data_IF_267524131525
#
_entry.id   IF_267524131525
#
_cell.length_a   1.000
_cell.length_b   1.000
_cell.length_c   1.000
_cell.angle_alpha   90.00
_cell.angle_beta   90.00
_cell.angle_gamma   90.00
#
_symmetry.space_group_name_H-M   'P 1'
#
loop_
_entity.id
_entity.type
_entity.pdbx_description
1 polymer ?
#
# COMPACT_ATOMS: atom_id res chain seq x y z
N UNK A 1 51.58 -15.70 36.70
CA UNK A 1 50.38 -15.60 35.90
C UNK A 1 50.09 -15.84 35.15
N UNK A 2 48.79 -16.49 34.57
CA UNK A 2 47.94 -16.89 33.54
C UNK A 2 47.22 -15.52 33.05
N UNK A 3 47.05 -14.81 31.74
CA UNK A 3 45.97 -14.02 31.55
C UNK A 3 44.92 -14.49 31.44
N UNK A 4 44.34 -14.65 31.61
CA UNK A 4 41.82 -14.97 31.49
C UNK A 4 41.65 -14.57 30.22
N UNK A 5 41.90 -14.87 28.89
CA UNK A 5 41.71 -14.66 27.69
C UNK A 5 39.87 -14.51 27.91
N UNK A 6 39.24 -13.48 28.28
CA UNK A 6 38.00 -12.89 27.91
C UNK A 6 37.21 -13.08 26.56
N UNK A 7 36.72 -14.40 26.64
CA UNK A 7 35.94 -14.49 24.96
C UNK A 7 34.69 -14.00 25.35
N UNK A 8 35.26 -12.79 24.17
CA UNK A 8 33.59 -12.13 23.75
C UNK A 8 33.06 -12.34 23.04
N UNK A 9 31.38 -13.11 23.26
CA UNK A 9 30.69 -13.81 22.23
C UNK A 9 30.14 -12.87 21.62
N UNK A 10 30.54 -12.27 20.91
CA UNK A 10 29.68 -11.43 19.51
C UNK A 10 28.45 -12.65 19.49
N UNK A 11 27.27 -11.44 19.96
CA UNK A 11 26.07 -11.86 19.39
C UNK A 11 25.55 -11.23 18.38
N UNK A 12 25.79 -12.22 17.02
CA UNK A 12 25.52 -11.64 15.83
C UNK A 12 23.81 -11.63 15.85
N UNK A 13 23.14 -10.31 16.40
CA UNK A 13 21.70 -10.51 16.11
C UNK A 13 21.35 -10.46 14.63
N UNK A 14 20.64 -11.35 14.43
CA UNK A 14 19.93 -11.56 12.83
C UNK A 14 19.48 -10.56 12.89
N UNK A 15 19.40 -9.57 12.42
CA UNK A 15 18.11 -8.67 12.33
C UNK A 15 16.86 -9.60 11.24
N UNK A 16 15.89 -10.44 11.07
CA UNK A 16 14.93 -11.21 10.71
C UNK A 16 14.73 -9.90 9.90
N UNK A 17 14.45 -9.86 8.22
CA UNK A 17 13.71 -9.60 7.06
C UNK A 17 12.29 -9.86 7.46
N UNK A 18 11.50 -9.68 8.29
CA UNK A 18 10.15 -9.96 8.68
C UNK A 18 9.35 -8.90 7.62
N UNK A 19 8.90 -8.72 6.92
CA UNK A 19 7.88 -8.36 5.63
C UNK A 19 7.94 -6.73 5.88
N UNK A 20 7.46 -6.04 4.82
CA UNK A 20 7.75 -4.90 4.94
C UNK A 20 6.40 -4.13 5.97
N UNK A 21 7.37 -3.15 6.92
CA UNK A 21 6.73 -2.11 7.90
C UNK A 21 5.72 -1.31 6.84
N UNK A 22 4.50 -1.17 7.31
CA UNK A 22 3.54 -0.39 6.86
C UNK A 22 3.96 1.39 7.03
N UNK A 23 4.31 2.15 6.08
CA UNK A 23 4.64 3.34 5.94
C UNK A 23 2.93 4.27 6.36
N UNK A 24 3.30 4.82 7.34
CA UNK A 24 2.35 5.33 8.01
C UNK A 24 1.91 7.24 7.17
N UNK A 25 0.09 6.91 6.70
CA UNK A 25 0.19 8.60 6.37
C UNK A 25 -0.60 9.35 7.71
N UNK A 26 -0.33 10.15 8.82
CA UNK A 26 -1.13 10.68 9.70
C UNK A 26 -2.54 11.09 9.36
N UNK A 27 -1.83 11.83 8.12
CA UNK A 27 -3.03 12.85 7.71
C UNK A 27 -4.03 12.35 6.54
N UNK A 28 -3.97 11.07 6.95
CA UNK A 28 -5.02 10.06 5.42
C UNK A 28 -4.89 10.33 4.57
N UNK A 29 -3.63 10.76 3.95
CA UNK A 29 -3.85 11.40 2.59
C UNK A 29 -2.28 9.99 1.61
N UNK A 30 -2.66 9.27 1.49
CA UNK A 30 -2.01 7.76 0.92
C UNK A 30 -1.14 8.75 -0.21
N UNK A 31 -0.11 8.85 -0.19
CA UNK A 31 0.96 8.86 -1.66
C UNK A 31 1.48 7.55 -2.08
N UNK A 32 1.41 7.47 -3.32
CA UNK A 32 2.18 6.25 -3.80
C UNK A 32 2.60 6.41 -5.48
N UNK A 33 3.85 5.50 -5.88
CA UNK A 33 4.00 5.58 -6.64
C UNK A 33 3.94 4.00 -7.67
N UNK A 34 3.96 4.57 -9.02
CA UNK A 34 3.22 3.28 -9.81
C UNK A 34 4.18 2.92 -10.91
N UNK A 35 4.56 2.01 -11.14
CA UNK A 35 5.39 1.44 -12.69
C UNK A 35 4.97 0.12 -12.89
N UNK A 36 5.92 -0.50 -13.97
CA UNK A 36 5.55 -1.48 -14.69
C UNK A 36 6.32 -2.50 -13.60
N UNK A 37 6.33 -3.82 -12.66
CA UNK A 37 4.32 -3.93 -12.88
C UNK A 37 4.55 -3.68 -10.83
N UNK A 38 4.44 -2.57 -10.07
CA UNK A 38 4.36 -2.67 -9.11
C UNK A 38 3.47 -1.29 -8.34
N UNK A 39 3.14 -1.27 -7.47
CA UNK A 39 2.29 -0.51 -6.61
C UNK A 39 3.17 0.00 -5.13
N UNK A 40 4.54 0.90 -5.18
CA UNK A 40 4.91 1.47 -3.77
C UNK A 40 4.39 2.77 -3.03
N UNK A 41 4.59 2.53 -1.70
CA UNK A 41 4.97 1.61 -0.74
C UNK A 41 3.62 0.31 -0.73
N UNK A 42 4.11 -0.39 -0.95
CA UNK A 42 3.07 -2.16 -0.66
C UNK A 42 1.97 -2.21 0.47
N UNK A 43 2.34 -1.27 1.67
CA UNK A 43 1.25 -1.54 2.86
C UNK A 43 1.45 0.16 3.29
N UNK A 44 0.16 0.47 3.37
CA UNK A 44 0.06 1.98 3.84
C UNK A 44 -0.73 1.38 5.10
N UNK A 45 -0.20 2.70 5.77
CA UNK A 45 -1.35 2.52 7.33
C UNK A 45 -2.21 3.88 7.60
N UNK A 46 -3.21 4.37 7.56
CA UNK A 46 -3.97 5.36 8.04
C UNK A 46 -4.73 5.28 8.80
N UNK A 47 -4.84 6.27 9.88
CA UNK A 47 -5.77 6.53 11.19
C UNK A 47 -7.36 6.83 10.75
N UNK A 48 -7.65 7.19 9.55
CA UNK A 48 -8.79 7.07 9.21
C UNK A 48 -9.94 8.14 9.73
N UNK A 49 -10.99 8.61 9.45
CA UNK A 49 -12.20 7.67 8.20
C UNK A 49 -11.85 8.30 7.28
N UNK A 50 -11.53 9.32 7.11
CA UNK A 50 -11.10 9.88 5.80
C UNK A 50 -9.73 10.21 5.29
N UNK A 51 -9.87 9.30 4.11
CA UNK A 51 -8.63 9.05 3.03
C UNK A 51 -8.64 9.39 1.89
N UNK A 52 -7.72 9.43 1.25
CA UNK A 52 -7.26 10.08 -0.04
C UNK A 52 -6.38 9.88 -0.45
N UNK A 53 -6.27 9.30 -1.86
CA UNK A 53 -4.86 8.85 -2.39
C UNK A 53 -4.64 9.52 -3.56
N UNK A 54 -3.06 9.88 -3.37
CA UNK A 54 -2.30 10.79 -4.34
C UNK A 54 -1.05 9.50 -5.18
N UNK A 55 -1.54 9.16 -6.56
CA UNK A 55 -0.50 8.49 -7.23
C UNK A 55 -0.14 9.38 -8.16
N UNK A 56 1.09 8.85 -8.46
CA UNK A 56 2.33 9.44 -9.73
C UNK A 56 2.66 7.94 -10.18
N UNK A 57 2.57 8.07 -11.88
CA UNK A 57 2.92 7.52 -12.70
C UNK A 57 4.44 7.59 -12.68
N UNK A 58 4.95 6.62 -12.39
CA UNK A 58 6.76 6.79 -12.74
C UNK A 58 6.70 5.58 -14.06
N UNK A 59 5.94 4.84 -14.42
CA UNK A 59 6.31 4.16 -15.73
C UNK A 59 5.69 4.62 -16.69
N UNK A 60 6.05 3.60 -17.93
CA UNK A 60 5.45 3.75 -18.94
C UNK A 60 4.90 3.53 -19.96
N UNK A 61 3.43 2.56 -18.88
CA UNK A 61 2.30 2.28 -19.12
C UNK A 61 1.15 3.21 -18.75
N UNK A 62 -0.23 3.44 -18.58
CA UNK A 62 -1.04 3.71 -17.83
C UNK A 62 -1.28 3.37 -16.77
N UNK A 63 -1.94 4.04 -15.22
CA UNK A 63 -2.03 3.22 -14.28
C UNK A 63 -3.20 4.09 -13.41
N UNK A 64 -4.10 3.25 -12.72
CA UNK A 64 -5.03 4.01 -11.95
C UNK A 64 -5.02 3.10 -10.29
N UNK A 65 -5.23 4.03 -9.17
CA UNK A 65 -5.80 2.92 -8.40
C UNK A 65 -6.80 2.99 -7.26
N UNK A 66 -7.60 1.64 -7.63
CA UNK A 66 -8.93 1.60 -6.74
C UNK A 66 -8.51 0.91 -5.50
N UNK A 67 -9.52 1.04 -4.50
CA UNK A 67 -9.99 0.38 -3.74
C UNK A 67 -10.65 -0.60 -3.46
N UNK A 68 -10.62 -2.28 -3.01
CA UNK A 68 -11.44 -3.19 -2.85
C UNK A 68 -11.79 -3.47 -1.68
N UNK A 69 -12.57 -3.84 -1.09
CA UNK A 69 -13.32 -4.69 -0.10
C UNK A 69 -12.42 -6.08 0.38
N UNK A 70 -11.82 -6.44 1.10
CA UNK A 70 -10.71 -7.70 1.83
C UNK A 70 -12.16 -8.58 2.27
N UNK A 71 -13.23 -8.54 2.47
CA UNK A 71 -14.31 -9.29 3.43
C UNK A 71 -15.87 -9.05 2.60
N UNK A 72 -16.29 -7.90 1.49
CA UNK A 72 -17.32 -8.09 0.64
C UNK A 72 -16.85 -8.29 -0.62
N UNK A 73 -17.67 -8.85 -1.26
CA UNK A 73 -18.24 -9.09 -2.72
C UNK A 73 -19.65 -8.27 -3.21
N UNK A 74 -19.51 -7.75 -5.02
CA UNK A 74 -20.43 -7.67 -5.75
C UNK A 74 -20.95 -9.00 -5.93
N UNK A 75 -22.50 -8.85 -6.59
CA UNK A 75 -23.36 -9.65 -7.23
C UNK A 75 -22.46 -10.47 -8.05
N UNK A 76 -21.05 -10.46 -8.63
CA UNK A 76 -20.60 -11.30 -9.46
C UNK A 76 -19.68 -11.72 -8.52
N UNK A 77 -19.64 -11.77 -6.91
CA UNK A 77 -18.72 -12.58 -6.27
C UNK A 77 -17.37 -11.91 -6.36
N UNK A 78 -17.41 -11.02 -6.93
CA UNK A 78 -16.06 -10.15 -6.93
C UNK A 78 -15.70 -9.39 -5.89
N UNK A 79 -14.20 -8.51 -5.30
CA UNK A 79 -14.40 -7.99 -4.55
C UNK A 79 -15.07 -6.66 -4.79
N UNK A 80 -15.79 -6.63 -3.79
CA UNK A 80 -16.49 -4.82 -3.73
C UNK A 80 -15.34 -3.68 -4.46
N UNK A 81 -15.74 -2.95 -5.21
CA UNK A 81 -15.04 -1.18 -5.22
C UNK A 81 -15.63 -0.47 -4.55
N UNK A 82 -14.36 0.05 -3.43
CA UNK A 82 -15.28 1.18 -2.96
C UNK A 82 -14.65 2.39 -3.49
N UNK A 83 -16.32 3.12 -4.08
CA UNK A 83 -15.44 4.67 -4.72
C UNK A 83 -15.07 4.10 -6.16
N UNK A 84 -14.87 5.70 -6.42
CA UNK A 84 -14.27 5.56 -7.80
C UNK A 84 -12.85 5.44 -7.92
N UNK A 85 -11.92 5.40 -7.19
CA UNK A 85 -9.91 5.57 -6.95
C UNK A 85 -9.56 6.85 -7.91
N UNK A 86 -8.82 6.73 -8.16
CA UNK A 86 -8.00 7.93 -9.03
C UNK A 86 -8.79 7.81 -10.23
N UNK A 87 -8.84 9.04 -11.09
CA UNK A 87 -8.80 8.66 -12.54
C UNK A 87 -7.32 7.78 -13.18
N UNK A 88 -7.07 7.66 -14.34
CA UNK A 88 -5.87 7.09 -14.95
C UNK A 88 -4.77 8.26 -14.90
N UNK A 89 -3.84 7.65 -14.55
CA UNK A 89 -2.28 8.64 -14.84
C UNK A 89 -1.61 7.71 -15.89
N UNK A 90 -1.25 8.87 -17.25
CA UNK A 90 -0.82 8.56 -18.06
C UNK A 90 0.93 8.72 -17.74
N UNK A 91 1.90 7.78 -18.50
CA UNK A 91 3.39 8.28 -17.88
C UNK A 91 3.61 9.57 -16.94
N UNK A 92 4.39 10.18 -16.17
CA UNK A 92 4.79 11.38 -15.74
C UNK A 92 3.48 12.43 -14.86
N UNK A 93 2.46 11.91 -14.97
CA UNK A 93 1.81 12.42 -14.39
C UNK A 93 0.79 11.82 -13.43
N UNK A 94 0.57 12.58 -12.06
CA UNK A 94 0.11 12.72 -10.45
C UNK A 94 -1.49 12.76 -10.46
N UNK A 95 -2.34 11.94 -10.23
CA UNK A 95 -3.63 11.55 -10.04
C UNK A 95 -3.91 11.66 -8.48
N UNK A 96 -5.09 12.18 -8.32
CA UNK A 96 -6.07 12.05 -6.82
C UNK A 96 -7.21 11.40 -7.00
N UNK A 97 -7.63 10.59 -5.76
CA UNK A 97 -9.04 10.56 -5.89
C UNK A 97 -10.08 11.36 -5.00
N UNK A 98 -11.45 11.25 -5.01
CA UNK A 98 -11.66 12.06 -4.24
C UNK A 98 -11.04 11.29 -2.28
N UNK A 99 -11.91 12.60 -1.86
CA UNK A 99 -12.27 11.84 -0.31
C UNK A 99 -13.21 10.99 -0.06
N UNK A 100 -12.54 9.76 0.28
CA UNK A 100 -13.18 8.50 1.24
C UNK A 100 -13.36 8.46 2.62
N UNK A 101 -14.97 8.22 2.59
CA UNK A 101 -14.76 7.45 4.20
C UNK A 101 -14.45 6.58 4.25
N UNK A 102 -13.66 5.44 5.59
CA UNK A 102 -13.59 3.98 4.89
C UNK A 102 -13.26 4.00 6.57
N UNK A 103 -14.16 2.76 6.89
CA UNK A 103 -14.40 2.31 8.19
C UNK A 103 -12.98 1.47 8.52
N UNK A 104 -13.03 1.48 9.72
CA UNK A 104 -11.25 0.49 10.56
C UNK A 104 -11.58 -0.70 9.38
N UNK A 105 -10.65 -1.00 9.10
CA UNK A 105 -10.02 -2.52 8.71
C UNK A 105 -9.34 -2.26 7.59
N UNK A 106 -8.80 -3.50 6.49
CA UNK A 106 -7.75 -3.83 5.61
C UNK A 106 -8.62 -3.91 4.34
N UNK A 107 -7.92 -3.11 3.39
CA UNK A 107 -8.50 -3.15 2.03
C UNK A 107 -7.13 -3.39 1.03
N UNK A 108 -7.75 -3.54 -0.09
CA UNK A 108 -6.56 -3.55 -1.43
C UNK A 108 -6.58 -2.41 -2.19
N UNK A 109 -5.52 -2.30 -2.56
CA UNK A 109 -4.93 -0.89 -3.33
C UNK A 109 -4.93 -1.70 -4.61
N UNK A 110 -5.20 -2.03 -5.86
CA UNK A 110 -5.33 -2.31 -7.34
C UNK A 110 -5.40 -1.41 -8.49
N UNK A 111 -4.76 -1.49 -9.32
CA UNK A 111 -4.69 -1.08 -10.88
C UNK A 111 -6.16 -1.99 -11.28
N UNK A 112 -6.73 -1.01 -11.83
CA UNK A 112 -7.69 -2.04 -12.64
C UNK A 112 -7.68 -1.93 -14.29
N UNK A 113 -6.37 -1.36 -14.88
CA UNK A 113 -6.46 -1.25 -16.23
C UNK A 113 -5.50 -2.79 -16.65
N UNK A 114 -6.15 -3.34 -17.95
CA UNK A 114 -5.98 -4.86 -17.96
C UNK A 114 -5.33 -5.87 -17.09
N UNK A 115 -4.63 -6.72 -17.37
CA UNK A 115 -4.11 -7.21 -16.40
C UNK A 115 -3.21 -6.90 -15.45
N UNK A 116 -2.73 -5.99 -14.86
CA UNK A 116 -1.65 -5.00 -14.25
C UNK A 116 -1.58 -5.22 -12.94
N UNK A 117 -2.96 -5.35 -12.17
CA UNK A 117 -3.15 -5.90 -10.76
C UNK A 117 -2.08 -7.06 -10.47
N UNK A 118 -2.57 -8.37 -11.33
CA UNK A 118 -2.04 -9.64 -11.77
C UNK A 118 -0.70 -9.47 -12.11
N UNK A 119 -0.01 -9.03 -12.14
CA UNK A 119 0.64 -8.46 -12.56
C UNK A 119 2.21 -7.72 -11.56
N UNK A 120 1.54 -7.15 -10.47
CA UNK A 120 1.88 -6.61 -9.07
C UNK A 120 1.58 -5.08 -9.04
N UNK A 121 0.95 -4.60 -10.03
CA UNK A 121 0.21 -3.19 -9.48
C UNK A 121 -1.08 -3.29 -8.36
N UNK A 122 -0.85 -3.87 -7.48
CA UNK A 122 -1.16 -3.49 -5.95
C UNK A 122 -0.82 -3.67 -4.82
N UNK A 123 -1.46 -3.37 -3.67
CA UNK A 123 -0.96 -3.45 -2.69
C UNK A 123 -1.76 -3.07 -1.39
N UNK A 124 -1.58 -2.56 -0.09
CA UNK A 124 -2.52 -2.92 0.75
C UNK A 124 -2.90 -1.49 1.83
N UNK A 125 -3.90 -1.27 2.15
CA UNK A 125 -4.63 0.36 2.89
C UNK A 125 -4.93 -0.80 3.99
N UNK A 126 -4.61 -0.15 5.42
CA UNK A 126 -4.56 -1.05 6.52
C UNK A 126 -5.24 0.32 7.57
N UNK A 127 -6.83 0.55 7.43
CA UNK A 127 -7.35 1.98 8.30
C UNK A 127 -7.36 1.24 9.70
N UNK A 128 -6.71 2.37 10.75
CA UNK A 128 -6.94 1.80 11.99
C UNK A 128 -8.15 1.74 12.74
N UNK A 129 -8.57 3.71 12.14
CA UNK A 129 -9.48 4.15 13.42
C UNK A 129 -9.06 4.71 14.62
N UNK A 130 -7.67 5.09 14.42
CA UNK A 130 -6.84 5.53 15.50
C UNK A 130 -5.55 6.58 14.87
N UNK A 131 -5.95 7.81 15.91
CA UNK A 131 -5.05 8.90 15.40
C UNK A 131 -3.49 8.58 16.08
#
# INVERSE_FOLDING_TARGET
MRPKSALALVALALAGCGGSEPVRAPGGTVRLRLDEYRLLPKKVEVPGPRVRIIARDDGILTHNVKIFSTTKTDDEGKPLQIGEGTPTAHPGETVSSDVLTLAPGTYRLACSIANHDDLGVHGELVVTGRS
#
